data_IF_568319065070
#
_entry.id   IF_568319065070
#
_cell.length_a   1.000
_cell.length_b   1.000
_cell.length_c   1.000
_cell.angle_alpha   90.00
_cell.angle_beta   90.00
_cell.angle_gamma   90.00
#
_symmetry.space_group_name_H-M   'P 1'
#
loop_
_entity.id
_entity.type
_entity.pdbx_description
1 polymer ?
#
# COMPACT_ATOMS: atom_id res chain seq x y z
N UNK A 1 -14.25 5.49 3.11
CA UNK A 1 -14.51 3.68 3.37
C UNK A 1 -13.24 3.73 2.89
N UNK A 2 -12.06 2.82 3.61
CA UNK A 2 -10.51 2.56 3.25
C UNK A 2 -11.16 0.91 3.08
N UNK A 3 -10.84 -0.10 2.31
CA UNK A 3 -11.22 -1.47 2.00
C UNK A 3 -9.11 -1.68 2.57
N UNK A 4 -9.32 -2.79 2.91
CA UNK A 4 -7.33 -3.08 4.00
C UNK A 4 -6.75 -2.61 4.97
N UNK A 5 -6.04 -3.13 5.39
CA UNK A 5 -5.73 -2.86 7.09
C UNK A 5 -3.61 -3.02 6.33
N UNK A 6 -3.11 -2.58 5.93
CA UNK A 6 -1.86 -2.50 5.56
C UNK A 6 -1.46 -0.94 5.57
N UNK A 7 0.03 -0.82 5.42
CA UNK A 7 0.57 0.48 5.56
C UNK A 7 0.03 1.53 4.90
N UNK A 8 -0.27 1.39 3.45
CA UNK A 8 -1.36 1.92 2.15
C UNK A 8 -2.47 2.22 2.85
N UNK A 9 -3.08 1.53 3.35
CA UNK A 9 -4.21 1.95 3.77
C UNK A 9 -4.11 3.01 5.08
N UNK A 10 -3.29 2.64 5.77
CA UNK A 10 -2.88 3.86 6.94
C UNK A 10 -2.29 5.29 6.14
N UNK A 11 -1.85 5.37 5.06
CA UNK A 11 -1.36 6.45 4.28
C UNK A 11 -2.59 7.06 3.94
N UNK A 12 -3.34 6.49 3.32
CA UNK A 12 -4.56 7.28 2.55
C UNK A 12 -5.12 7.50 3.63
N UNK A 13 -5.43 6.85 5.06
CA UNK A 13 -6.47 7.57 5.79
C UNK A 13 -5.79 8.60 6.76
N UNK A 14 -4.32 8.41 6.43
CA UNK A 14 -3.62 9.56 7.24
C UNK A 14 -3.70 10.86 6.76
N UNK A 15 -4.19 11.10 5.29
CA UNK A 15 -4.18 11.89 4.34
C UNK A 15 -5.28 12.76 4.21
N UNK A 16 -6.26 11.82 4.58
CA UNK A 16 -7.75 12.08 4.62
C UNK A 16 -8.02 13.18 5.66
N UNK A 17 -7.37 12.12 6.99
CA UNK A 17 -7.68 13.05 8.21
C UNK A 17 -7.12 13.73 8.66
N UNK A 18 -5.39 13.87 8.15
CA UNK A 18 -4.72 15.31 9.13
C UNK A 18 -5.20 16.63 8.27
N UNK A 19 -4.89 17.41 9.24
CA UNK A 19 -4.90 18.73 9.21
C UNK A 19 -4.33 19.48 7.74
N UNK A 20 -5.05 20.19 7.27
CA UNK A 20 -5.21 20.67 6.06
C UNK A 20 -3.40 21.89 5.46
N UNK A 21 -3.23 22.46 7.29
CA UNK A 21 -2.22 23.43 7.03
C UNK A 21 -0.83 21.95 6.99
N UNK A 22 -0.92 21.42 8.42
CA UNK A 22 0.21 20.17 8.13
C UNK A 22 0.29 19.77 7.01
N UNK A 23 -0.09 19.34 5.89
CA UNK A 23 -0.26 19.08 4.42
C UNK A 23 0.18 19.97 3.97
N UNK A 24 -0.21 21.21 3.87
CA UNK A 24 0.56 22.49 3.34
C UNK A 24 1.73 22.48 2.79
N UNK A 25 2.25 22.14 4.19
CA UNK A 25 3.34 21.82 4.29
C UNK A 25 4.80 20.73 3.92
N UNK A 26 3.87 19.79 3.53
CA UNK A 26 4.44 18.72 2.61
C UNK A 26 4.82 18.85 1.27
N UNK A 27 5.33 17.78 0.96
CA UNK A 27 5.79 17.86 -1.13
C UNK A 27 4.13 17.46 -1.59
N UNK A 28 2.85 17.41 -1.10
CA UNK A 28 1.65 16.84 -1.65
C UNK A 28 1.38 17.50 -2.79
N UNK A 29 1.10 16.97 -3.87
CA UNK A 29 0.56 17.59 -4.90
C UNK A 29 -0.50 18.81 -4.91
N UNK A 30 -0.34 19.52 -5.71
CA UNK A 30 -1.24 21.02 -5.04
C UNK A 30 -2.75 20.83 -5.05
N UNK A 31 -3.18 20.10 -6.74
CA UNK A 31 -4.58 20.10 -6.94
C UNK A 31 -5.22 18.84 -5.42
N UNK A 32 -4.32 17.94 -5.15
CA UNK A 32 -5.04 17.12 -4.04
C UNK A 32 -5.29 17.87 -3.03
N UNK A 33 -4.10 18.72 -2.35
CA UNK A 33 -4.59 19.52 -1.43
C UNK A 33 -5.79 20.52 -1.55
N UNK A 34 -6.02 21.07 -2.51
CA UNK A 34 -6.95 21.65 -2.80
C UNK A 34 -8.52 21.00 -2.94
N UNK A 35 -8.60 19.53 -3.26
CA UNK A 35 -9.06 18.80 -3.25
C UNK A 35 -10.01 18.44 -1.60
N UNK A 36 -8.80 18.79 -1.15
CA UNK A 36 -8.74 18.18 0.57
C UNK A 36 -9.55 19.18 1.46
N UNK A 37 -9.17 20.48 0.74
CA UNK A 37 -9.47 21.60 1.66
C UNK A 37 -11.35 21.60 1.08
N UNK A 38 -11.54 21.01 0.51
CA UNK A 38 -13.49 21.79 -0.09
C UNK A 38 -13.82 20.29 0.62
N UNK A 39 -13.12 18.86 1.18
CA UNK A 39 -13.61 18.04 1.94
C UNK A 39 -14.39 17.72 3.27
N UNK A 40 -15.51 17.99 3.17
CA UNK A 40 -16.38 17.31 5.06
C UNK A 40 -15.67 16.15 5.36
N UNK A 41 -14.87 15.31 5.27
CA UNK A 41 -14.66 14.13 5.89
C UNK A 41 -14.69 13.81 7.50
N UNK A 42 -15.47 13.75 7.89
CA UNK A 42 -15.45 13.68 9.51
C UNK A 42 -14.97 12.26 9.92
N UNK A 43 -15.55 10.87 9.25
CA UNK A 43 -15.60 9.76 9.40
C UNK A 43 -14.60 8.99 8.14
N UNK A 44 -13.70 8.24 8.57
CA UNK A 44 -13.04 7.20 7.87
C UNK A 44 -13.29 5.70 8.37
N UNK A 45 -14.05 5.08 7.56
CA UNK A 45 -13.88 3.70 8.03
C UNK A 45 -13.12 2.56 7.13
N UNK A 46 -11.93 2.17 8.11
CA UNK A 46 -10.53 1.16 7.44
C UNK A 46 -10.98 -0.02 7.73
N UNK A 47 -11.19 -0.92 6.83
CA UNK A 47 -12.27 -2.47 6.90
C UNK A 47 -11.07 -3.22 6.89
N UNK A 48 -10.87 -4.30 7.59
CA UNK A 48 -10.12 -5.44 7.57
C UNK A 48 -11.05 -6.87 7.61
N UNK A 49 -10.60 -7.03 6.52
CA UNK A 49 -11.53 -8.64 6.59
C UNK A 49 -11.28 -9.36 7.50
N UNK A 50 -10.00 -9.95 8.28
CA UNK A 50 -9.64 -10.56 9.24
C UNK A 50 -9.53 -9.72 10.63
N UNK A 51 -9.24 -10.42 11.93
CA UNK A 51 -8.87 -10.03 12.86
C UNK A 51 -7.40 -8.77 13.31
N UNK A 52 -7.68 -8.61 14.43
CA UNK A 52 -6.55 -7.48 15.00
C UNK A 52 -5.30 -7.98 14.74
N UNK A 53 -4.81 -9.69 14.71
CA UNK A 53 -4.27 -10.78 14.72
C UNK A 53 -3.10 -10.63 13.69
N UNK A 54 -4.00 -10.19 12.70
CA UNK A 54 -3.84 -10.46 11.02
C UNK A 54 -3.74 -9.22 10.51
N UNK A 55 -3.72 -8.28 10.85
CA UNK A 55 -3.68 -6.76 10.10
C UNK A 55 -2.24 -6.64 10.26
N UNK A 56 -1.79 -6.18 8.75
CA UNK A 56 -0.47 -6.06 7.86
C UNK A 56 0.23 -4.99 7.98
N UNK A 57 -0.19 -3.67 8.53
CA UNK A 57 -0.22 -2.91 9.35
C UNK A 57 1.56 -2.97 10.53
N UNK A 58 2.10 -1.70 10.17
CA UNK A 58 3.50 -1.94 10.94
C UNK A 58 2.73 -1.14 12.26
N UNK A 59 3.29 -1.30 13.26
CA UNK A 59 2.99 -0.68 15.01
C UNK A 59 2.73 0.82 14.74
N UNK A 60 4.10 1.53 14.23
CA UNK A 60 4.07 2.73 13.96
C UNK A 60 3.52 3.82 12.97
N UNK A 61 2.61 2.86 12.23
CA UNK A 61 1.91 3.55 11.01
C UNK A 61 0.55 4.00 11.76
N UNK A 62 -0.12 3.04 12.62
CA UNK A 62 -1.64 3.16 13.34
C UNK A 62 -1.47 4.29 14.59
N UNK A 63 -0.47 4.37 15.04
CA UNK A 63 -0.02 5.25 16.71
C UNK A 63 -0.25 6.39 16.20
N UNK A 64 0.45 6.87 14.32
CA UNK A 64 0.60 8.04 13.79
C UNK A 64 -1.13 8.38 13.66
N UNK A 65 -1.92 7.42 13.43
CA UNK A 65 -3.40 7.89 13.14
C UNK A 65 -3.67 8.48 14.46
N UNK A 66 -3.83 7.45 15.85
CA UNK A 66 -4.03 7.83 17.10
C UNK A 66 -3.46 9.39 17.96
N UNK A 67 -2.09 9.93 17.30
CA UNK A 67 -0.86 11.01 17.36
C UNK A 67 -2.01 12.16 16.62
N UNK A 68 -2.58 12.16 15.44
CA UNK A 68 -3.58 13.35 15.05
C UNK A 68 -4.38 14.19 15.51
N UNK A 69 -3.89 15.46 15.48
CA UNK A 69 -4.86 16.52 16.46
C UNK A 69 -6.02 16.39 15.71
N UNK A 70 -6.86 16.13 16.99
CA UNK A 70 -8.88 16.65 16.03
C UNK A 70 -9.08 15.10 15.72
N UNK A 71 -8.55 14.29 15.81
CA UNK A 71 -8.86 12.62 15.21
C UNK A 71 -8.90 11.72 16.34
N UNK A 72 -10.13 11.23 16.55
CA UNK A 72 -10.80 9.92 17.67
C UNK A 72 -10.03 8.34 16.59
N UNK A 73 -9.31 7.33 17.34
CA UNK A 73 -9.28 6.18 17.01
C UNK A 73 -9.94 5.12 17.30
N UNK A 74 -11.27 4.79 17.00
CA UNK A 74 -12.04 3.94 16.92
C UNK A 74 -12.07 2.55 16.71
N UNK A 75 -11.74 2.12 17.97
CA UNK A 75 -11.45 0.45 18.10
C UNK A 75 -12.88 0.25 18.71
N UNK A 76 -13.55 -1.27 18.32
CA UNK A 76 -14.83 -1.93 19.29
C UNK A 76 -14.02 -3.10 20.12
N UNK A 77 -14.66 -3.04 21.37
CA UNK A 77 -13.94 -3.92 22.07
C UNK A 77 -13.62 -5.70 21.57
N UNK A 78 -15.04 -6.25 20.57
CA UNK A 78 -15.40 -6.96 19.88
C UNK A 78 -14.07 -7.23 18.62
N UNK A 79 -13.66 -6.47 18.53
CA UNK A 79 -12.48 -6.22 17.14
C UNK A 79 -11.12 -6.69 17.50
N UNK A 80 -11.07 -6.70 19.20
CA UNK A 80 -9.76 -6.96 19.49
C UNK A 80 -9.70 -8.45 20.52
N UNK A 81 -11.13 -8.71 20.71
CA UNK A 81 -10.90 -10.39 21.29
C UNK A 81 -10.61 -11.32 20.12
N UNK A 82 -9.63 -12.52 20.44
CA UNK A 82 -9.19 -13.18 19.22
C UNK A 82 -9.98 -14.65 19.35
N UNK A 83 -10.64 -15.13 18.59
CA UNK A 83 -11.25 -16.35 18.50
C UNK A 83 -9.92 -17.14 18.63
N UNK A 84 -10.51 -18.63 19.35
CA UNK A 84 -9.01 -19.77 19.46
C UNK A 84 -8.32 -19.70 18.16
N UNK A 85 -8.63 -19.99 17.07
CA UNK A 85 -7.30 -20.24 16.25
C UNK A 85 -6.61 -18.86 15.74
N UNK A 86 -6.81 -17.53 16.34
CA UNK A 86 -6.35 -16.72 16.60
C UNK A 86 -5.38 -16.33 16.99
N UNK A 87 -5.71 -17.30 18.23
CA UNK A 87 -4.99 -16.91 19.46
C UNK A 87 -3.84 -18.11 19.56
N UNK A 88 -3.99 -19.14 18.72
CA UNK A 88 -3.05 -20.19 18.53
C UNK A 88 -2.13 -19.65 17.93
N UNK A 89 -2.22 -19.45 16.73
CA UNK A 89 -1.72 -18.41 15.44
C UNK A 89 -0.59 -17.52 16.03
N UNK A 90 -1.04 -16.30 17.10
CA UNK A 90 -0.31 -15.45 17.92
C UNK A 90 0.65 -16.20 18.55
N UNK A 91 0.73 -17.23 19.15
CA UNK A 91 1.35 -18.02 19.80
C UNK A 91 2.59 -18.96 19.52
N UNK A 92 1.58 -19.33 18.71
CA UNK A 92 2.82 -20.50 17.56
C UNK A 92 4.03 -18.84 17.11
N UNK A 93 3.60 -18.44 15.85
CA UNK A 93 4.34 -16.73 15.27
C UNK A 93 5.22 -16.12 16.20
N UNK A 94 4.92 -16.27 17.79
CA UNK A 94 5.50 -15.21 18.53
C UNK A 94 5.85 -13.96 17.91
N UNK A 95 5.58 -13.37 17.10
CA UNK A 95 5.70 -12.31 16.27
C UNK A 95 5.49 -11.25 16.65
N UNK A 96 6.84 -10.11 16.98
CA UNK A 96 7.02 -8.81 18.17
C UNK A 96 6.04 -7.95 17.21
N UNK A 97 6.14 -7.63 16.32
CA UNK A 97 5.15 -6.60 15.91
C UNK A 97 3.58 -6.97 16.13
N UNK A 98 2.97 -8.40 15.19
CA UNK A 98 1.91 -9.04 15.88
C UNK A 98 1.47 -8.60 17.39
N UNK A 99 1.85 -8.79 17.98
CA UNK A 99 1.89 -8.38 19.86
C UNK A 99 1.67 -7.27 20.20
N UNK A 100 2.81 -6.46 19.31
CA UNK A 100 2.57 -4.83 19.90
C UNK A 100 1.58 -4.01 19.12
N UNK A 101 1.37 -4.33 18.08
CA UNK A 101 -0.30 -4.62 17.09
C UNK A 101 -1.45 -4.37 18.51
N UNK A 102 -1.67 -5.70 18.82
CA UNK A 102 -2.44 -6.16 20.03
C UNK A 102 -2.58 -5.63 21.03
N UNK A 103 -1.72 -5.26 21.42
CA UNK A 103 -1.56 -4.77 22.58
C UNK A 103 -1.90 -3.10 22.24
N UNK A 104 -1.49 -2.42 21.14
CA UNK A 104 -2.03 -1.13 21.64
C UNK A 104 -3.39 -1.07 21.27
N UNK A 105 -3.97 -1.82 20.12
CA UNK A 105 -5.48 -1.96 19.70
C UNK A 105 -6.05 -2.43 21.24
N UNK A 106 -5.74 -3.25 22.31
CA UNK A 106 -6.24 -3.37 22.83
C UNK A 106 -6.40 -2.04 24.15
N UNK A 107 -5.57 -1.22 23.71
CA UNK A 107 -5.67 0.22 24.89
C UNK A 107 -6.25 1.22 24.48
N UNK A 108 -6.42 1.17 23.05
CA UNK A 108 -7.00 2.24 22.00
C UNK A 108 -8.53 1.74 22.28
N UNK A 109 -9.14 0.74 22.51
CA UNK A 109 -10.59 -0.03 22.49
C UNK A 109 -11.44 0.75 23.30
N UNK A 110 -12.78 0.63 22.62
CA UNK A 110 -13.80 1.57 23.78
C UNK A 110 -13.36 2.56 24.76
N UNK A 111 -12.40 3.38 24.14
CA UNK A 111 -11.97 4.36 24.33
C UNK A 111 -13.05 5.60 24.25
N UNK A 112 -13.79 6.56 24.57
CA UNK A 112 -14.95 7.82 24.45
C UNK A 112 -14.66 8.38 23.59
N UNK A 113 -15.42 8.90 22.35
CA UNK A 113 -15.00 9.47 21.44
C UNK A 113 -14.72 10.88 22.24
N UNK A 114 -14.40 11.85 22.03
CA UNK A 114 -13.82 13.33 22.31
C UNK A 114 -13.29 14.47 21.20
N UNK A 115 -13.42 13.89 19.67
CA UNK A 115 -12.73 14.35 18.89
C UNK A 115 -13.79 15.00 17.84
N UNK A 116 -13.39 16.03 16.65
CA UNK A 116 -14.57 15.89 15.52
C UNK A 116 -14.54 14.83 14.61
N UNK A 117 -13.07 14.52 14.31
CA UNK A 117 -12.85 13.54 13.15
C UNK A 117 -12.78 11.93 14.15
N UNK A 118 -13.19 10.74 13.26
CA UNK A 118 -12.97 9.54 13.61
C UNK A 118 -12.09 9.14 12.29
N UNK A 119 -11.38 7.39 13.10
CA UNK A 119 -11.02 6.61 12.33
C UNK A 119 -11.89 4.99 12.79
N UNK A 120 -12.77 4.71 12.36
CA UNK A 120 -12.68 3.21 12.63
C UNK A 120 -12.22 2.39 11.96
N UNK A 121 -11.33 1.63 12.64
CA UNK A 121 -11.11 0.27 12.89
C UNK A 121 -11.75 -1.01 12.96
N UNK A 122 -12.59 -1.08 11.59
CA UNK A 122 -14.00 -2.55 11.54
C UNK A 122 -12.53 -3.43 11.05
N UNK A 123 -12.07 -4.14 12.19
CA UNK A 123 -11.77 -5.62 11.88
C UNK A 123 -12.84 -6.63 11.88
N UNK A 124 -12.40 -7.81 11.10
CA UNK A 124 -13.32 -9.02 10.93
C UNK A 124 -14.49 -8.37 10.15
N UNK A 125 -14.16 -7.69 9.52
CA UNK A 125 -15.31 -7.13 8.54
C UNK A 125 -15.20 -6.99 6.81
N UNK A 126 -15.77 -7.36 6.07
CA UNK A 126 -15.83 -7.36 4.47
C UNK A 126 -16.43 -6.69 3.61
N UNK A 127 -16.50 -5.64 2.33
CA UNK A 127 -17.04 -5.09 1.72
C UNK A 127 -18.09 -5.94 0.96
N UNK A 128 -19.23 -5.80 0.55
CA UNK A 128 -20.29 -6.79 0.38
C UNK A 128 -20.66 -6.63 -0.91
N UNK A 129 -21.01 -4.55 -1.00
CA UNK A 129 -21.60 -4.10 -2.01
C UNK A 129 -21.29 -3.15 -1.73
N UNK A 130 -21.09 -2.24 -2.95
CA UNK A 130 -20.68 -0.74 -3.15
C UNK A 130 -22.22 0.17 -3.95
N UNK A 131 -22.88 1.01 -3.36
CA UNK A 131 -24.20 1.65 -3.87
C UNK A 131 -24.01 3.09 -4.32
N UNK A 132 -24.54 3.23 -5.37
CA UNK A 132 -24.19 4.24 -5.89
C UNK A 132 -25.82 5.19 -6.57
N UNK A 133 -25.97 6.61 -6.49
CA UNK A 133 -26.86 7.23 -7.32
C UNK A 133 -26.26 8.73 -8.38
N UNK A 134 -26.64 8.34 -9.32
CA UNK A 134 -25.80 8.95 -10.50
C UNK A 134 -24.69 9.64 -10.84
N UNK A 135 -24.45 7.97 -10.90
CA UNK A 135 -22.70 7.51 -10.57
C UNK A 135 -21.76 7.92 -9.39
N UNK A 136 -22.33 8.71 -8.74
CA UNK A 136 -21.54 8.80 -6.87
C UNK A 136 -22.23 7.76 -6.47
N UNK A 137 -21.07 7.17 -5.23
CA UNK A 137 -21.39 6.22 -4.17
C UNK A 137 -21.49 6.53 -3.38
N UNK A 138 -22.83 6.07 -2.53
CA UNK A 138 -23.44 6.89 -1.45
C UNK A 138 -23.66 5.78 -0.20
N UNK A 139 -23.25 4.58 -0.58
CA UNK A 139 -22.90 3.90 0.48
C UNK A 139 -22.26 2.45 -0.03
N UNK A 140 -21.71 1.99 1.56
CA UNK A 140 -21.45 0.62 1.32
C UNK A 140 -21.74 -0.49 2.22
N UNK A 141 -22.01 -1.84 1.34
CA UNK A 141 -23.10 -3.01 2.60
C UNK A 141 -21.37 -3.22 3.29
N UNK A 142 -21.35 -3.87 4.46
CA UNK A 142 -20.09 -4.35 4.80
C UNK A 142 -20.80 -5.66 5.67
N UNK A 143 -20.38 -6.69 5.80
CA UNK A 143 -20.50 -7.77 6.43
C UNK A 143 -19.37 -8.29 7.26
N UNK A 144 -20.14 -8.86 8.80
CA UNK A 144 -19.33 -9.15 9.49
C UNK A 144 -18.35 -10.54 9.09
N UNK A 145 -17.41 -11.28 9.49
CA UNK A 145 -16.54 -12.46 8.78
C UNK A 145 -16.62 -12.90 10.46
N UNK A 146 -16.09 -13.95 10.68
CA UNK A 146 -15.45 -15.02 12.09
C UNK A 146 -14.18 -15.73 11.18
N UNK A 147 -13.52 -16.11 11.72
CA UNK A 147 -11.98 -16.99 11.29
C UNK A 147 -11.76 -18.33 12.15
N UNK A 148 -12.17 -18.95 10.80
CA UNK A 148 -12.01 -19.98 11.07
C UNK A 148 -10.45 -20.80 10.41
N UNK A 149 -10.30 -21.56 10.83
CA UNK A 149 -8.83 -23.04 9.77
C UNK A 149 -9.27 -23.63 8.92
N UNK A 150 -9.16 -23.04 7.83
CA UNK A 150 -9.32 -24.16 6.46
C UNK A 150 -8.20 -24.53 5.69
N UNK A 151 -7.80 -25.75 6.17
CA UNK A 151 -7.19 -26.06 5.28
C UNK A 151 -5.27 -25.98 5.84
N UNK A 152 -5.32 -25.86 7.18
CA UNK A 152 -4.00 -25.43 7.65
C UNK A 152 -3.70 -23.24 7.45
N UNK A 153 -4.67 -22.91 6.79
CA UNK A 153 -4.95 -21.00 6.97
C UNK A 153 -5.84 -20.91 7.53
N UNK A 154 -5.47 -19.38 8.27
CA UNK A 154 -6.80 -18.97 8.67
C UNK A 154 -7.59 -18.21 7.64
N UNK A 155 -8.91 -18.07 7.64
CA UNK A 155 -9.53 -17.78 6.26
C UNK A 155 -10.51 -17.13 7.29
N UNK A 156 -10.53 -15.82 6.63
CA UNK A 156 -12.35 -15.11 7.34
C UNK A 156 -13.42 -15.73 6.68
N UNK A 157 -14.93 -15.74 7.33
CA UNK A 157 -15.58 -16.69 6.51
C UNK A 157 -16.56 -15.62 7.10
N UNK A 158 -17.98 -14.99 6.07
CA UNK A 158 -18.90 -14.79 6.29
C UNK A 158 -20.08 -14.92 7.04
N UNK A 159 -20.37 -14.02 7.95
CA UNK A 159 -21.57 -14.62 8.82
C UNK A 159 -22.83 -14.45 8.12
N UNK A 160 -23.17 -13.62 7.63
CA UNK A 160 -24.43 -13.34 7.05
C UNK A 160 -25.39 -12.02 7.39
N UNK A 161 -23.94 -10.85 8.38
CA UNK A 161 -24.77 -10.06 9.42
C UNK A 161 -24.55 -9.01 8.24
N UNK A 162 -25.07 -8.45 8.48
CA UNK A 162 -24.85 -6.76 7.57
C UNK A 162 -25.25 -6.06 7.93
N UNK A 163 -24.23 -4.83 7.47
CA UNK A 163 -24.46 -3.32 7.73
C UNK A 163 -24.33 -2.35 6.35
N UNK A 164 -24.86 -1.15 6.86
CA UNK A 164 -25.05 -0.33 6.03
C UNK A 164 -23.98 0.78 6.66
N UNK A 165 -23.05 1.39 5.81
CA UNK A 165 -22.13 2.72 5.91
C UNK A 165 -22.44 4.30 4.98
N UNK A 166 -22.89 5.13 5.44
CA UNK A 166 -23.46 5.86 4.41
C UNK A 166 -21.52 6.62 4.44
N UNK A 167 -20.86 6.76 3.00
CA UNK A 167 -19.79 6.77 2.43
C UNK A 167 -20.43 7.20 0.78
N UNK A 168 -19.38 8.48 1.01
CA UNK A 168 -19.36 9.17 -0.53
C UNK A 168 -17.55 8.82 -1.27
N UNK A 169 -17.13 7.68 -0.43
CA UNK A 169 -15.49 7.79 -1.29
C UNK A 169 -15.65 6.27 -0.93
N UNK A 170 -14.72 5.39 -1.49
CA UNK A 170 -14.38 3.93 -1.33
C UNK A 170 -12.77 3.86 -1.64
N UNK A 171 -11.97 3.89 -1.09
CA UNK A 171 -10.52 3.73 -1.32
C UNK A 171 -10.13 2.02 -1.31
N UNK A 172 -9.85 1.32 -1.93
CA UNK A 172 -9.36 0.05 -2.32
C UNK A 172 -7.46 0.18 -2.29
N UNK A 173 -7.35 -0.38 -1.13
CA UNK A 173 -6.19 -0.47 -0.81
C UNK A 173 -5.42 -1.76 0.37
N UNK A 174 -6.05 -2.94 -1.32
CA UNK A 174 -5.49 -4.84 -0.78
C UNK A 174 -4.43 -5.30 -1.50
N UNK A 175 -3.64 -4.23 -1.86
CA UNK A 175 -2.12 -5.25 -2.84
C UNK A 175 -2.28 -4.20 -3.91
N UNK A 176 -1.09 -4.09 -4.46
CA UNK A 176 -1.00 -3.79 -6.22
C UNK A 176 -0.48 -5.09 -6.50
N UNK A 177 -0.32 -5.56 -7.92
CA UNK A 177 -0.56 -6.31 -8.93
C UNK A 177 0.65 -5.80 -9.73
N UNK A 178 1.38 -6.57 -10.51
CA UNK A 178 1.83 -6.72 -11.09
C UNK A 178 1.31 -6.59 -13.14
N UNK A 179 1.85 -5.69 -14.33
CA UNK A 179 1.62 -5.79 -15.11
C UNK A 179 2.36 -6.43 -15.99
N UNK A 180 1.50 -7.48 -17.11
CA UNK A 180 2.66 -8.23 -17.47
C UNK A 180 3.35 -6.87 -18.84
N UNK A 181 4.67 -7.67 -19.01
CA UNK A 181 5.38 -6.84 -20.20
C UNK A 181 5.88 -7.86 -21.09
N UNK A 182 5.65 -7.14 -22.46
CA UNK A 182 5.46 -7.87 -23.81
C UNK A 182 6.51 -8.65 -24.01
N UNK A 183 6.77 -10.14 -24.00
CA UNK A 183 7.99 -10.63 -24.56
C UNK A 183 8.41 -11.46 -23.33
N UNK A 184 7.78 -10.88 -21.92
CA UNK A 184 8.39 -12.02 -20.46
C UNK A 184 7.53 -12.35 -20.06
N UNK A 185 7.88 -13.79 -19.49
CA UNK A 185 7.27 -14.75 -18.78
C UNK A 185 5.99 -14.05 -17.59
N UNK A 186 4.62 -14.01 -17.43
CA UNK A 186 4.03 -13.77 -16.20
C UNK A 186 3.30 -14.65 -15.62
N UNK A 187 3.00 -15.04 -14.54
CA UNK A 187 1.72 -15.30 -13.54
C UNK A 187 0.60 -14.78 -13.37
N UNK A 188 -0.09 -14.84 -14.28
CA UNK A 188 -1.58 -14.19 -13.80
C UNK A 188 -2.24 -14.37 -12.23
N UNK A 189 -2.00 -15.29 -11.49
CA UNK A 189 -2.15 -16.07 -10.76
C UNK A 189 -1.68 -14.81 -9.65
N UNK A 190 -0.30 -14.68 -9.70
CA UNK A 190 0.35 -13.94 -8.44
C UNK A 190 0.45 -12.52 -8.96
N UNK A 191 0.61 -12.40 -9.89
CA UNK A 191 0.63 -10.99 -10.87
C UNK A 191 2.05 -10.27 -10.73
N UNK A 192 3.43 -12.09 -10.52
CA UNK A 192 4.81 -11.21 -10.40
C UNK A 192 5.14 -12.37 -11.80
N UNK A 193 6.64 -11.78 -12.12
CA UNK A 193 7.50 -12.74 -12.90
C UNK A 193 7.82 -13.89 -12.50
N UNK A 194 7.49 -15.41 -13.14
CA UNK A 194 7.80 -16.79 -12.87
C UNK A 194 9.69 -16.90 -12.59
N UNK A 195 9.98 -17.18 -11.65
CA UNK A 195 11.55 -17.20 -11.33
C UNK A 195 11.90 -18.39 -10.21
N UNK A 196 13.05 -18.90 -10.51
CA UNK A 196 13.98 -19.56 -9.05
C UNK A 196 14.70 -18.64 -8.55
N UNK A 197 15.01 -18.09 -7.56
CA UNK A 197 16.14 -17.36 -6.89
C UNK A 197 16.55 -15.87 -7.23
N UNK A 198 15.44 -15.68 -8.53
CA UNK A 198 15.70 -14.59 -9.54
C UNK A 198 15.99 -14.41 -10.96
N UNK A 199 16.16 -15.75 -11.12
CA UNK A 199 16.15 -16.25 -12.86
C UNK A 199 14.99 -16.12 -13.42
N UNK A 200 14.79 -15.85 -14.20
CA UNK A 200 13.21 -16.03 -15.06
C UNK A 200 13.07 -17.16 -15.17
N UNK A 201 12.00 -18.06 -15.53
CA UNK A 201 11.49 -19.48 -16.34
C UNK A 201 10.33 -18.96 -17.06
N UNK A 202 10.58 -19.83 -17.58
CA UNK A 202 8.93 -20.46 -18.66
C UNK A 202 9.19 -21.80 -18.72
N UNK A 203 7.89 -22.07 -18.63
CA UNK A 203 7.66 -23.41 -18.77
C UNK A 203 8.13 -24.05 -17.80
N UNK A 204 8.86 -23.31 -16.55
CA UNK A 204 9.66 -24.58 -15.94
C UNK A 204 10.69 -24.55 -16.23
N UNK A 205 11.88 -23.95 -17.54
CA UNK A 205 13.20 -23.90 -17.74
C UNK A 205 13.53 -22.10 -17.65
N UNK A 206 14.57 -22.19 -17.53
CA UNK A 206 15.69 -20.91 -17.24
C UNK A 206 15.66 -20.33 -18.21
N UNK A 207 15.08 -18.71 -18.43
CA UNK A 207 15.41 -17.85 -19.68
C UNK A 207 16.65 -17.62 -19.52
N UNK A 208 17.86 -17.37 -19.95
CA UNK A 208 19.03 -17.08 -19.93
C UNK A 208 19.07 -15.72 -20.06
N UNK A 209 19.89 -15.17 -19.41
CA UNK A 209 19.99 -13.67 -19.14
C UNK A 209 19.02 -12.77 -18.49
N UNK A 210 17.70 -13.22 -18.33
CA UNK A 210 16.53 -12.80 -17.94
C UNK A 210 16.56 -13.00 -16.61
N UNK A 211 16.61 -11.45 -15.51
CA UNK A 211 16.39 -11.82 -14.69
C UNK A 211 15.28 -10.77 -13.66
N UNK A 212 14.88 -11.26 -12.10
CA UNK A 212 13.66 -10.07 -11.96
C UNK A 212 13.78 -10.47 -10.37
N UNK A 213 14.19 -8.76 -9.98
CA UNK A 213 14.23 -8.51 -8.12
C UNK A 213 12.94 -7.81 -7.78
N UNK A 214 12.73 -7.48 -7.06
CA UNK A 214 11.48 -6.54 -5.89
C UNK A 214 10.24 -7.59 -6.04
N UNK A 215 9.31 -6.64 -6.07
CA UNK A 215 7.96 -6.54 -5.88
C UNK A 215 7.63 -7.67 -7.32
N UNK A 216 8.16 -7.34 -8.74
CA UNK A 216 7.85 -8.12 -9.81
C UNK A 216 8.07 -9.39 -9.26
N UNK A 217 9.39 -10.11 -8.57
CA UNK A 217 10.11 -11.07 -7.83
C UNK A 217 9.14 -11.86 -6.94
N UNK A 218 8.87 -11.31 -6.21
CA UNK A 218 8.27 -11.63 -4.95
C UNK A 218 6.88 -11.08 -4.51
N UNK A 219 6.34 -10.25 -5.45
CA UNK A 219 4.57 -9.34 -4.85
C UNK A 219 5.16 -8.64 -4.01
N UNK A 220 4.13 -7.79 -3.81
CA UNK A 220 3.94 -6.25 -3.47
C UNK A 220 4.05 -6.18 -1.89
N UNK A 221 4.92 -7.09 -1.22
CA UNK A 221 5.25 -7.06 -0.26
C UNK A 221 6.04 -6.84 0.58
N UNK A 222 6.37 -6.47 1.68
CA UNK A 222 7.91 -5.56 2.65
C UNK A 222 7.99 -4.40 2.29
N UNK A 223 9.25 -4.05 3.11
CA UNK A 223 9.80 -2.44 3.05
C UNK A 223 10.70 -2.06 1.93
N UNK A 224 10.90 -1.16 2.05
CA UNK A 224 12.07 -0.54 0.97
C UNK A 224 13.60 -1.85 1.29
N UNK A 225 13.81 -1.81 3.05
CA UNK A 225 14.79 -2.34 3.36
C UNK A 225 14.97 -3.95 2.90
N UNK A 226 14.13 -4.82 2.06
CA UNK A 226 13.28 -6.16 2.22
C UNK A 226 13.85 -6.42 0.74
N UNK A 227 13.66 -5.32 -0.15
CA UNK A 227 13.95 -5.34 -1.62
C UNK A 227 15.71 -5.38 -2.18
N UNK A 228 16.06 -4.09 -1.14
CA UNK A 228 17.69 -4.29 -1.24
C UNK A 228 18.15 -5.62 -1.02
N UNK A 229 18.02 -6.84 -0.03
CA UNK A 229 18.41 -7.74 0.17
C UNK A 229 18.16 -8.75 -0.90
N UNK A 230 17.14 -8.93 -1.46
CA UNK A 230 16.14 -9.67 -2.75
C UNK A 230 16.97 -9.06 -3.78
N UNK A 231 17.47 -7.73 -4.19
CA UNK A 231 18.01 -7.93 -5.13
C UNK A 231 19.63 -8.16 -5.12
N UNK A 232 19.81 -7.88 -3.95
CA UNK A 232 21.46 -8.72 -3.93
C UNK A 232 21.43 -10.24 -4.38
N UNK A 233 20.55 -10.56 -3.51
CA UNK A 233 20.58 -11.80 -4.12
C UNK A 233 20.24 -12.55 -5.00
N UNK A 234 19.24 -11.93 -6.49
CA UNK A 234 19.28 -11.82 -7.73
C UNK A 234 20.99 -11.60 -8.37
N UNK A 235 21.29 -10.34 -7.96
CA UNK A 235 22.52 -10.53 -8.67
C UNK A 235 23.59 -11.37 -8.75
N UNK A 236 23.64 -11.90 -7.16
CA UNK A 236 24.58 -12.58 -7.05
C UNK A 236 24.22 -13.87 -8.08
N UNK A 237 23.07 -14.24 -8.01
CA UNK A 237 22.74 -15.28 -9.32
C UNK A 237 23.45 -15.13 -10.69
N UNK A 238 22.94 -13.83 -11.26
CA UNK A 238 23.72 -13.15 -12.56
C UNK A 238 25.12 -13.24 -12.10
N UNK A 239 26.03 -12.80 -11.26
CA UNK A 239 27.22 -13.09 -11.57
C UNK A 239 27.93 -14.90 -11.36
N UNK A 240 26.91 -15.50 -10.48
CA UNK A 240 27.19 -17.21 -10.88
C UNK A 240 26.71 -17.34 -12.52
N UNK A 241 26.06 -16.99 -12.72
CA UNK A 241 26.04 -17.63 -14.63
C UNK A 241 26.81 -16.90 -15.38
N UNK A 242 26.93 -16.11 -15.17
CA UNK A 242 28.26 -14.85 -15.93
C UNK A 242 29.57 -16.06 -16.33
N UNK A 243 29.62 -17.07 -16.18
CA UNK A 243 31.24 -17.92 -16.18
C UNK A 243 30.39 -18.87 -16.85
N UNK A 244 29.33 -18.95 -17.24
CA UNK A 244 28.24 -19.93 -18.28
C UNK A 244 27.73 -19.33 -19.19
N UNK A 245 27.74 -18.51 -19.44
CA UNK A 245 26.63 -17.54 -20.70
C UNK A 245 27.97 -16.79 -21.47
N UNK A 246 27.59 -17.76 -22.63
CA UNK A 246 28.05 -16.99 -24.09
C UNK A 246 28.45 -16.08 -24.17
N UNK A 247 29.95 -15.19 -24.90
CA UNK A 247 29.82 -14.20 -25.21
C UNK A 247 28.52 -13.24 -25.88
N UNK A 248 28.27 -11.91 -25.73
CA UNK A 248 27.18 -11.43 -26.80
C UNK A 248 27.56 -9.82 -27.44
N UNK A 249 27.85 -9.76 -28.48
CA UNK A 249 27.93 -8.44 -28.88
C UNK A 249 27.03 -7.59 -28.45
N UNK A 250 26.86 -6.40 -27.81
CA UNK A 250 26.57 -5.37 -27.07
C UNK A 250 26.01 -4.09 -28.31
N UNK A 251 24.67 -4.30 -29.11
CA UNK A 251 24.43 -3.45 -30.13
C UNK A 251 23.79 -2.25 -28.97
N UNK A 252 24.67 -1.31 -29.12
CA UNK A 252 24.15 -0.32 -28.70
C UNK A 252 22.50 0.68 -28.80
N UNK A 253 22.05 -0.05 -27.95
CA UNK A 253 19.96 0.82 -27.73
C UNK A 253 20.70 2.41 -27.74
N UNK A 254 19.85 2.74 -28.79
CA UNK A 254 19.84 4.33 -28.61
C UNK A 254 18.53 3.96 -28.22
N UNK A 255 18.00 4.70 -27.32
CA UNK A 255 16.84 5.18 -26.52
C UNK A 255 16.89 6.14 -27.00
N UNK A 256 15.58 6.59 -27.77
CA UNK A 256 14.78 7.79 -28.09
C UNK A 256 14.09 8.42 -26.90
N UNK A 257 14.44 9.68 -26.60
CA UNK A 257 13.95 10.43 -25.28
C UNK A 257 13.79 10.19 -24.22
N UNK A 258 15.33 9.64 -24.10
CA UNK A 258 15.54 9.07 -22.36
C UNK A 258 15.76 10.32 -21.76
N UNK A 259 15.36 10.40 -20.26
CA UNK A 259 15.70 11.38 -19.63
C UNK A 259 16.74 10.32 -18.58
N UNK A 260 17.84 11.43 -18.69
CA UNK A 260 19.11 11.47 -18.29
C UNK A 260 19.16 11.63 -16.92
N UNK A 261 20.56 11.12 -16.13
CA UNK A 261 20.59 11.86 -15.04
C UNK A 261 20.43 13.39 -14.41
N UNK A 262 21.74 13.92 -15.25
CA UNK A 262 21.33 15.21 -15.70
C UNK A 262 19.76 15.81 -15.90
N UNK A 263 19.40 15.21 -16.37
CA UNK A 263 17.65 15.51 -17.11
C UNK A 263 17.34 15.84 -15.74
N UNK A 264 16.97 14.59 -15.35
CA UNK A 264 16.48 14.51 -14.17
C UNK A 264 17.00 15.50 -12.73
N UNK A 265 18.14 16.00 -12.17
CA UNK A 265 18.73 16.79 -11.73
C UNK A 265 18.00 17.54 -11.82
N UNK A 266 17.66 18.53 -13.02
CA UNK A 266 17.31 20.02 -13.64
C UNK A 266 15.55 19.87 -12.80
N UNK A 267 15.16 18.85 -13.66
CA UNK A 267 13.71 18.32 -12.84
C UNK A 267 13.57 18.60 -11.25
N UNK A 268 14.37 18.05 -10.70
CA UNK A 268 14.70 18.29 -9.29
C UNK A 268 14.74 19.50 -8.50
N UNK A 269 15.85 19.96 -9.15
CA UNK A 269 16.02 21.50 -9.27
C UNK A 269 14.94 22.55 -8.68
N UNK A 270 14.23 22.33 -10.32
CA UNK A 270 12.89 22.91 -10.51
C UNK A 270 11.46 22.83 -9.50
N UNK A 271 11.60 21.52 -8.95
CA UNK A 271 10.41 21.13 -8.05
C UNK A 271 11.19 21.55 -6.71
N UNK A 272 11.93 21.84 -6.54
CA UNK A 272 12.66 22.61 -4.53
C UNK A 272 12.29 23.92 -5.13
N UNK A 273 12.95 24.82 -6.45
CA UNK A 273 12.48 26.11 -6.43
C UNK A 273 10.88 26.53 -5.95
N UNK A 274 9.93 25.77 -7.16
CA UNK A 274 8.93 25.94 -6.61
C UNK A 274 8.11 25.69 -5.38
N UNK A 275 8.65 24.65 -4.92
CA UNK A 275 8.01 24.46 -3.44
C UNK A 275 8.59 25.18 -2.81
N UNK A 276 9.84 26.31 -2.58
CA UNK A 276 10.70 27.20 -1.82
C UNK A 276 9.60 28.05 -1.72
N UNK A 277 9.32 28.77 -3.24
CA UNK A 277 8.30 29.68 -3.54
C UNK A 277 7.15 29.63 -2.49
N UNK A 278 6.32 28.22 -2.72
CA UNK A 278 5.36 27.49 -1.90
C UNK A 278 5.41 27.28 -0.07
N UNK A 279 6.59 27.83 -0.09
CA UNK A 279 6.52 27.39 1.60
C UNK A 279 6.76 26.15 1.71
N UNK A 280 7.35 24.95 0.74
CA UNK A 280 7.27 23.35 1.05
C UNK A 280 8.72 22.73 0.45
N UNK A 281 8.63 22.00 0.65
CA UNK A 281 10.04 21.01 0.36
C UNK A 281 10.70 20.86 -0.81
N UNK A 282 9.61 20.82 -1.94
CA UNK A 282 9.33 20.53 -3.37
C UNK A 282 7.72 20.53 -3.58
N UNK A 283 7.45 21.68 -5.05
CA UNK A 283 6.33 21.04 -5.56
C UNK A 283 6.29 20.70 -6.89
N UNK A 284 5.58 19.52 -6.84
CA UNK A 284 5.95 17.90 -7.84
C UNK A 284 5.33 18.90 -9.49
N UNK A 285 6.20 18.03 -10.38
CA UNK A 285 5.12 17.91 -11.98
C UNK A 285 4.44 16.98 -11.67
N UNK A 286 2.95 17.28 -12.49
CA UNK A 286 2.05 15.97 -12.49
C UNK A 286 2.06 16.04 -13.90
N UNK A 287 1.84 16.23 -14.34
CA UNK A 287 2.16 16.14 -16.18
C UNK A 287 3.80 15.84 -16.47
N UNK A 288 3.65 14.43 -17.77
CA UNK A 288 4.84 14.80 -18.13
C UNK A 288 5.22 15.45 -19.45
N UNK A 289 4.09 16.21 -19.76
CA UNK A 289 4.71 17.65 -20.84
C UNK A 289 4.68 18.57 -19.92
N UNK A 290 4.84 19.16 -18.81
CA UNK A 290 5.13 20.13 -18.09
C UNK A 290 6.72 19.63 -17.65
N UNK A 291 6.87 18.61 -17.18
CA UNK A 291 8.42 17.86 -17.01
C UNK A 291 9.55 18.19 -18.31
N UNK A 292 8.85 17.57 -19.60
CA UNK A 292 9.46 17.78 -20.75
C UNK A 292 9.75 18.92 -21.21
N UNK A 293 8.86 20.29 -20.91
CA UNK A 293 8.69 21.64 -21.01
C UNK A 293 10.24 22.18 -20.69
N UNK A 294 10.38 22.11 -19.10
CA UNK A 294 11.46 21.98 -18.24
C UNK A 294 12.78 21.76 -18.90
N UNK A 295 13.12 20.65 -19.58
CA UNK A 295 14.07 19.91 -20.54
C UNK A 295 14.27 20.78 -21.73
N UNK A 296 13.36 21.61 -22.08
CA UNK A 296 13.24 22.02 -23.47
C UNK A 296 12.96 21.18 -24.52
N UNK A 297 11.84 19.84 -24.31
CA UNK A 297 11.68 18.82 -25.11
C UNK A 297 10.44 19.02 -25.76
N UNK A 298 10.14 17.92 -26.38
CA UNK A 298 8.80 18.10 -26.99
C UNK A 298 7.85 16.41 -26.68
#
# INVERSE_FOLDING_TARGET
>A
VVVGVGNVSMDVTRVLVQDREVLGRTDIAAHALEALRDTAVTDVYVLGRRGAAQAAFSPGEIKEIEEIEGVDLVVRPEDVELDPASAAWVEQANDKQVNANLAFLREVAGRPLTKPRRVHLMLNTSPIAIHGEDGRVTAVEVGRNRIEERGGRLAAVDTGERTRLDAGLVFRAIGYRGIPIPGVPFDERSGTIPNVGGRVTRDGQVVERLYVAGWAKRGPTGLIGTNRADARDTVDRMLEDRSTLPAVEREPIAYQNATSWADWQRLDAEERRRGEEAGKLREKFTSVSDMLAVLERE
#
